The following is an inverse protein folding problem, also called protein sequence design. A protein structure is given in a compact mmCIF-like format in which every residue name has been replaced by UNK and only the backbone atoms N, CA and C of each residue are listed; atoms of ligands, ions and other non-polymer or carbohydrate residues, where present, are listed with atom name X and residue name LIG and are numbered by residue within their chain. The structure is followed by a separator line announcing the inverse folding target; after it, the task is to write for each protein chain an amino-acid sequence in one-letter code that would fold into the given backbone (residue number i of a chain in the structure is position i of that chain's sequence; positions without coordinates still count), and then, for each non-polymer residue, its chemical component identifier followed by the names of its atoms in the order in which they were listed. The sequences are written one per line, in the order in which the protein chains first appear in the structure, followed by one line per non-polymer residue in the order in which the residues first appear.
data_IF_985294319141
#
_entry.id   IF_985294319141
#
_cell.length_a   1.000
_cell.length_b   1.000
_cell.length_c   1.000
_cell.angle_alpha   90.00
_cell.angle_beta   90.00
_cell.angle_gamma   90.00
#
_symmetry.space_group_name_H-M   'P 1'
#
loop_
_entity.id
_entity.type
_entity.pdbx_description
1 polymer ?
#
# COMPACT_ATOMS: atom_id res chain seq x y z
N UNK A 1 -15.17 -21.34 0.81
CA UNK A 1 -15.29 -19.76 0.95
C UNK A 1 -14.49 -18.99 -0.31
N UNK A 2 -15.01 -18.03 -0.96
CA UNK A 2 -14.50 -17.29 -2.35
C UNK A 2 -13.23 -16.11 -1.73
N UNK A 3 -12.02 -16.21 -2.30
CA UNK A 3 -11.18 -15.40 -1.67
C UNK A 3 -11.53 -14.06 -1.73
N UNK A 4 -11.87 -13.28 -1.87
CA UNK A 4 -12.27 -12.08 -1.79
C UNK A 4 -13.04 -11.97 -0.34
N UNK A 5 -14.19 -12.80 -0.25
CA UNK A 5 -15.12 -13.06 0.44
C UNK A 5 -14.32 -13.39 2.11
N UNK A 6 -13.55 -14.36 2.10
CA UNK A 6 -12.90 -14.72 3.16
C UNK A 6 -11.50 -13.28 3.42
N UNK A 7 -10.89 -12.87 2.94
CA UNK A 7 -9.86 -11.81 3.20
C UNK A 7 -10.59 -10.45 4.35
N UNK A 8 -11.80 -10.39 3.05
CA UNK A 8 -12.53 -9.44 4.19
C UNK A 8 -13.75 -9.39 5.37
N UNK A 9 -13.43 -10.75 5.88
CA UNK A 9 -14.43 -11.26 6.93
C UNK A 9 -13.21 -12.40 8.01
N UNK A 10 -11.91 -12.32 8.10
CA UNK A 10 -11.16 -12.19 8.95
C UNK A 10 -11.40 -12.12 10.41
N UNK A 11 -11.78 -10.55 9.98
CA UNK A 11 -11.83 -10.16 11.32
C UNK A 11 -13.05 -10.66 12.23
N UNK A 12 -14.39 -10.26 11.28
CA UNK A 12 -15.59 -11.27 11.99
C UNK A 12 -15.39 -12.55 12.28
N UNK A 13 -14.22 -13.82 11.37
CA UNK A 13 -14.31 -14.94 11.57
C UNK A 13 -13.48 -14.87 13.34
N UNK A 14 -12.75 -14.06 13.33
CA UNK A 14 -11.97 -14.45 14.69
C UNK A 14 -12.97 -13.95 15.74
N UNK A 15 -13.14 -12.70 15.53
CA UNK A 15 -14.29 -12.45 16.76
C UNK A 15 -15.64 -12.82 16.81
N UNK A 16 -15.93 -13.99 16.31
CA UNK A 16 -16.74 -15.00 16.82
C UNK A 16 -16.04 -16.48 17.11
N UNK A 17 -14.75 -16.45 17.36
CA UNK A 17 -13.91 -17.72 17.58
C UNK A 17 -13.93 -19.00 16.71
N UNK A 18 -14.63 -18.47 15.23
CA UNK A 18 -13.82 -19.08 14.18
C UNK A 18 -12.72 -19.55 14.18
N UNK A 19 -11.93 -18.51 13.99
CA UNK A 19 -10.43 -18.77 13.96
C UNK A 19 -9.84 -18.37 15.34
N UNK A 20 -9.28 -19.14 16.07
CA UNK A 20 -8.06 -19.15 17.40
C UNK A 20 -6.94 -19.56 17.11
N UNK A 21 -5.88 -19.69 17.82
CA UNK A 21 -4.85 -19.82 18.05
C UNK A 21 -4.54 -21.15 17.98
N UNK A 22 -3.63 -21.89 16.79
CA UNK A 22 -3.52 -23.03 16.73
C UNK A 22 -4.39 -23.64 16.20
N UNK A 23 -5.90 -23.51 15.98
CA UNK A 23 -6.79 -24.46 14.85
C UNK A 23 -6.55 -24.73 13.40
N UNK A 24 -7.30 -25.61 12.78
CA UNK A 24 -6.92 -26.31 11.66
C UNK A 24 -7.39 -24.87 10.45
N UNK A 25 -8.27 -24.42 10.83
CA UNK A 25 -8.67 -23.34 9.91
C UNK A 25 -8.02 -22.27 9.80
N UNK A 26 -6.75 -21.60 10.69
CA UNK A 26 -5.95 -21.14 10.91
C UNK A 26 -5.11 -21.43 10.11
N UNK A 27 -4.63 -22.25 9.80
CA UNK A 27 -3.40 -23.17 8.60
C UNK A 27 -3.59 -23.18 7.39
N UNK A 28 -5.32 -24.14 7.09
CA UNK A 28 -6.09 -23.31 5.69
C UNK A 28 -6.56 -21.99 5.35
N UNK A 29 -7.05 -21.05 5.73
CA UNK A 29 -6.54 -19.61 6.03
C UNK A 29 -5.19 -19.12 5.54
N UNK A 30 -4.33 -19.06 6.14
CA UNK A 30 -2.57 -19.14 5.91
C UNK A 30 -2.18 -19.96 4.40
N UNK A 31 -2.58 -21.17 4.48
CA UNK A 31 -2.27 -21.90 2.54
C UNK A 31 -3.07 -21.20 1.86
N UNK A 32 -4.28 -20.93 1.66
CA UNK A 32 -5.29 -20.19 1.08
C UNK A 32 -4.51 -18.65 0.27
N UNK A 33 -4.08 -17.99 1.43
CA UNK A 33 -3.54 -16.83 1.41
C UNK A 33 -1.77 -16.60 1.14
N UNK A 34 -1.37 -18.08 0.81
CA UNK A 34 0.22 -18.09 0.42
C UNK A 34 -0.07 -18.97 -1.01
N UNK A 35 -0.92 -19.23 -1.45
CA UNK A 35 -1.55 -19.69 -2.90
C UNK A 35 -1.65 -18.44 -3.50
N UNK A 36 -0.35 -18.50 -4.67
CA UNK A 36 -0.42 -17.43 -5.82
C UNK A 36 -1.15 -17.73 -6.87
N UNK A 37 -1.46 -19.06 -7.07
CA UNK A 37 -2.34 -19.39 -8.14
C UNK A 37 -4.24 -18.95 -7.70
N UNK A 38 -4.20 -19.23 -6.19
CA UNK A 38 -5.34 -18.80 -5.96
C UNK A 38 -6.46 -17.50 -5.75
N UNK A 39 -4.92 -16.06 -5.63
CA UNK A 39 -4.69 -14.88 -5.01
C UNK A 39 -5.07 -14.42 -6.87
N UNK A 40 -4.23 -15.04 -7.89
CA UNK A 40 -4.42 -14.38 -9.30
C UNK A 40 -5.80 -14.42 -10.06
N UNK A 41 -6.30 -16.09 -9.88
CA UNK A 41 -7.37 -16.70 -10.29
C UNK A 41 -8.66 -15.53 -9.64
N UNK A 42 -8.82 -15.50 -7.91
CA UNK A 42 -9.56 -14.31 -7.45
C UNK A 42 -9.13 -12.78 -7.81
N UNK A 43 -8.12 -12.55 -8.51
CA UNK A 43 -7.66 -11.03 -9.44
C UNK A 43 -7.54 -10.62 -7.73
N UNK A 44 -6.90 -10.99 -6.62
CA UNK A 44 -6.84 -9.93 -5.18
C UNK A 44 -5.95 -9.10 -5.32
N UNK A 45 -6.32 -7.95 -5.69
CA UNK A 45 -5.68 -6.49 -5.75
C UNK A 45 -4.74 -6.46 -4.85
N UNK A 46 -3.24 -5.77 -4.50
CA UNK A 46 -2.44 -5.81 -3.59
C UNK A 46 -2.74 -5.11 -2.64
N UNK A 47 -3.31 -3.44 -2.90
CA UNK A 47 -4.07 -2.62 -2.55
C UNK A 47 -5.56 -3.28 -1.16
N UNK A 48 -5.80 -4.34 -1.83
CA UNK A 48 -6.84 -5.04 -1.08
C UNK A 48 -6.40 -5.88 0.38
N UNK A 49 -5.58 -6.30 0.22
CA UNK A 49 -4.95 -7.21 1.17
C UNK A 49 -4.13 -5.93 2.07
N UNK A 50 -3.53 -5.42 1.32
CA UNK A 50 -3.28 -4.14 2.73
C UNK A 50 -3.98 -3.53 3.99
N UNK A 51 -5.17 -3.35 2.92
CA UNK A 51 -6.71 -2.66 3.86
C UNK A 51 -6.98 -3.81 4.80
N UNK A 52 -6.65 -5.22 4.46
CA UNK A 52 -7.15 -5.99 5.24
C UNK A 52 -6.56 -6.60 6.39
N UNK A 53 -5.57 -6.44 5.74
CA UNK A 53 -3.99 -6.16 6.74
C UNK A 53 -4.03 -5.44 7.75
N UNK A 54 -3.65 -3.56 7.56
CA UNK A 54 -3.91 -2.72 8.36
C UNK A 54 -5.12 -2.54 9.37
N UNK A 55 -6.74 -3.47 8.61
CA UNK A 55 -7.59 -3.34 9.54
C UNK A 55 -7.38 -4.57 10.10
N UNK A 56 -6.68 -6.00 10.12
CA UNK A 56 -6.99 -6.91 10.71
C UNK A 56 -5.94 -6.31 12.45
N UNK A 57 -4.81 -6.46 12.18
CA UNK A 57 -3.92 -5.49 12.80
C UNK A 57 -4.65 -4.38 13.87
N UNK A 58 -5.72 -3.84 13.54
CA UNK A 58 -6.13 -2.47 14.36
C UNK A 58 -6.95 -3.25 15.74
N UNK A 59 -7.44 -4.45 15.37
CA UNK A 59 -8.25 -5.53 16.46
C UNK A 59 -9.76 -5.10 16.70
N UNK A 60 -9.82 -3.84 16.21
CA UNK A 60 -11.56 -3.27 15.95
C UNK A 60 -11.89 -2.65 14.78
N UNK A 61 -13.79 -2.84 14.85
CA UNK A 61 -13.83 -2.48 13.13
C UNK A 61 -14.35 -0.70 13.42
N UNK A 62 -14.10 -0.51 12.03
CA UNK A 62 -14.48 0.93 12.02
C UNK A 62 -15.73 1.72 12.06
N UNK A 63 -16.71 0.93 11.71
CA UNK A 63 -18.31 1.32 11.93
C UNK A 63 -19.01 0.45 12.81
N UNK A 64 -18.30 -0.21 13.78
CA UNK A 64 -18.70 -0.96 14.85
C UNK A 64 -18.56 -1.57 15.82
N UNK A 65 -18.98 -1.97 16.31
CA UNK A 65 -18.36 -2.32 18.00
C UNK A 65 -17.93 -3.62 17.81
N UNK A 66 -17.43 -4.12 17.05
CA UNK A 66 -16.87 -5.74 16.53
C UNK A 66 -15.33 -5.19 17.02
N UNK A 67 -15.27 -5.83 17.99
CA UNK A 67 -13.48 -5.92 18.56
C UNK A 67 -12.85 -7.83 17.81
N UNK A 68 -11.68 -7.65 17.85
CA UNK A 68 -10.95 -9.09 17.97
C UNK A 68 -9.53 -8.93 18.38
N UNK A 69 -8.51 -10.25 18.68
CA UNK A 69 -7.19 -9.94 18.83
C UNK A 69 -6.56 -10.35 17.24
N UNK A 70 -5.85 -9.53 16.57
CA UNK A 70 -5.15 -10.18 15.79
C UNK A 70 -4.41 -11.31 15.81
N UNK A 71 -4.27 -12.39 15.19
CA UNK A 71 -3.40 -13.72 15.33
C UNK A 71 -2.27 -13.10 14.73
N UNK A 72 -0.93 -13.39 14.75
CA UNK A 72 0.27 -13.15 14.07
C UNK A 72 0.52 -14.08 12.73
N UNK A 73 0.20 -15.22 13.29
CA UNK A 73 0.17 -16.22 11.58
C UNK A 73 -0.48 -15.65 10.50
N UNK A 74 -1.84 -15.02 10.85
CA UNK A 74 -2.45 -14.50 9.81
C UNK A 74 -2.05 -13.37 9.43
N UNK A 75 -1.65 -12.38 10.06
CA UNK A 75 -1.06 -10.99 9.79
C UNK A 75 0.12 -11.10 8.71
N UNK A 76 1.13 -12.62 9.23
CA UNK A 76 2.22 -13.16 8.45
C UNK A 76 1.78 -13.35 7.27
N UNK A 77 0.41 -13.95 7.19
CA UNK A 77 0.30 -14.69 5.78
C UNK A 77 -0.54 -13.32 4.96
N UNK A 78 -1.01 -12.52 5.40
CA UNK A 78 -1.88 -11.30 4.43
C UNK A 78 -0.39 -10.40 4.51
N UNK A 79 0.33 -10.27 5.02
CA UNK A 79 1.94 -9.49 4.40
C UNK A 79 2.42 -10.58 3.29
N UNK A 80 2.82 -11.76 3.62
CA UNK A 80 3.16 -12.68 2.57
C UNK A 80 2.30 -12.53 1.01
N UNK A 81 0.92 -12.31 1.19
CA UNK A 81 -0.02 -12.37 -0.10
C UNK A 81 -0.05 -10.99 -0.16
N UNK A 82 0.20 -9.85 0.26
CA UNK A 82 0.30 -8.67 -0.52
C UNK A 82 1.59 -8.30 -1.14
N UNK A 83 2.24 -9.16 -1.12
CA UNK A 83 3.62 -9.35 -1.92
C UNK A 83 3.59 -10.25 -2.70
N UNK A 84 3.14 -11.17 -2.57
CA UNK A 84 2.40 -12.78 -4.18
C UNK A 84 1.52 -11.58 -5.06
N UNK A 85 0.90 -10.84 -4.43
CA UNK A 85 -0.33 -10.47 -5.27
C UNK A 85 0.20 -9.22 -6.06
N UNK A 86 1.37 -8.62 -6.12
CA UNK A 86 2.17 -7.85 -6.77
C UNK A 86 1.74 -8.36 -8.45
N UNK A 87 2.60 -10.15 -8.58
CA UNK A 87 2.51 -10.35 -10.20
C UNK A 87 1.22 -10.64 -10.68
N UNK A 88 0.19 -10.09 -9.99
CA UNK A 88 -1.67 -10.05 -10.56
C UNK A 88 -1.61 -8.93 -11.12
N UNK A 89 -0.95 -7.88 -11.19
CA UNK A 89 -0.95 -6.54 -11.61
C UNK A 89 -0.29 -6.50 -13.13
N UNK A 90 -1.70 -6.24 -14.26
CA UNK A 90 -1.00 -6.55 -15.74
C UNK A 90 0.17 -5.13 -16.60
N UNK A 91 1.33 -5.52 -16.18
CA UNK A 91 2.27 -4.46 -16.66
C UNK A 91 1.91 -3.64 -17.83
N UNK A 92 2.19 -2.26 -17.84
CA UNK A 92 1.46 -1.51 -19.04
C UNK A 92 3.09 -1.39 -19.65
N UNK A 93 4.44 -1.88 -19.20
CA UNK A 93 5.83 -1.46 -19.82
C UNK A 93 6.05 -0.26 -20.36
N UNK A 94 5.57 1.06 -19.78
CA UNK A 94 5.56 2.16 -19.81
C UNK A 94 6.72 2.65 -18.72
N UNK A 95 7.50 3.42 -18.95
CA UNK A 95 8.62 4.04 -18.01
C UNK A 95 7.67 5.20 -17.25
N UNK A 96 7.96 4.87 -15.73
CA UNK A 96 7.06 4.91 -14.73
C UNK A 96 8.21 6.24 -13.85
N UNK A 97 7.23 7.52 -13.77
CA UNK A 97 7.90 8.02 -12.28
C UNK A 97 6.78 8.09 -11.09
N UNK A 98 7.13 7.86 -10.17
CA UNK A 98 6.83 7.21 -9.08
C UNK A 98 7.11 8.51 -8.03
N UNK A 99 6.27 9.56 -7.67
CA UNK A 99 6.33 10.68 -6.97
C UNK A 99 5.62 10.56 -5.87
N UNK A 100 6.13 10.57 -4.67
CA UNK A 100 5.19 10.14 -3.42
C UNK A 100 5.48 11.74 -3.06
N UNK A 101 3.59 11.96 -2.56
CA UNK A 101 4.08 13.09 -1.43
C UNK A 101 4.52 12.75 -0.02
N UNK A 102 5.44 13.55 0.13
CA UNK A 102 5.70 13.55 1.72
C UNK A 102 5.28 14.87 3.04
N UNK A 103 4.27 15.46 2.27
CA UNK A 103 3.75 16.25 3.17
C UNK A 103 2.99 16.21 4.56
N UNK A 104 2.78 16.70 5.40
CA UNK A 104 2.46 16.67 6.78
C UNK A 104 0.53 15.86 6.28
N UNK A 105 0.12 16.37 5.57
CA UNK A 105 -1.28 16.20 5.32
C UNK A 105 -1.53 14.69 4.63
N UNK A 106 -0.01 13.93 4.17
CA UNK A 106 -0.42 12.69 4.21
C UNK A 106 -0.17 11.56 5.39
N UNK A 107 0.21 12.38 6.41
CA UNK A 107 0.10 11.57 7.99
C UNK A 107 -1.30 11.52 8.48
N UNK A 108 -1.76 12.43 7.90
CA UNK A 108 -3.24 12.39 8.40
C UNK A 108 -4.47 12.23 7.81
N UNK A 109 -5.76 11.69 8.50
CA UNK A 109 -6.06 11.21 8.05
C UNK A 109 -6.68 9.47 7.34
N UNK A 110 -7.69 9.14 7.00
CA UNK A 110 -8.12 7.48 6.34
C UNK A 110 -8.33 7.52 5.35
N UNK A 111 -7.02 6.61 4.36
CA UNK A 111 -7.46 6.41 3.04
C UNK A 111 -8.34 5.88 2.44
N UNK A 112 -9.57 5.74 1.43
CA UNK A 112 -10.29 4.89 0.64
C UNK A 112 -11.49 4.41 1.81
N UNK A 113 -11.97 5.58 2.65
CA UNK A 113 -12.86 5.81 3.89
C UNK A 113 -13.11 4.76 4.98
N UNK A 114 -11.44 4.27 4.68
CA UNK A 114 -11.15 3.60 6.59
C UNK A 114 -9.71 4.34 6.72
N UNK A 115 -9.97 4.71 8.36
CA UNK A 115 -9.39 5.26 9.17
C UNK A 115 -8.11 4.16 9.52
N UNK A 116 -7.84 2.70 9.01
CA UNK A 116 -6.43 2.12 9.15
C UNK A 116 -5.28 2.19 8.57
N UNK A 117 -5.29 2.80 7.07
CA UNK A 117 -4.61 3.43 6.68
C UNK A 117 -4.26 4.67 6.03
N UNK A 118 -3.09 5.36 6.09
CA UNK A 118 -2.98 6.73 5.88
C UNK A 118 -2.61 6.70 4.47
N UNK A 119 -2.96 7.98 4.14
CA UNK A 119 -2.51 8.45 3.04
C UNK A 119 -1.20 8.05 2.05
N UNK A 120 0.03 8.76 3.37
CA UNK A 120 1.43 8.20 3.41
C UNK A 120 1.95 6.75 3.32
N UNK A 121 0.97 5.80 3.77
CA UNK A 121 1.15 4.38 3.32
C UNK A 121 0.73 3.61 2.12
N UNK A 122 -0.53 4.03 1.88
CA UNK A 122 -1.19 4.30 0.86
C UNK A 122 -0.17 4.47 -0.70
N UNK A 123 -0.20 5.61 -0.55
CA UNK A 123 0.91 5.91 -1.70
C UNK A 123 2.27 5.41 -1.88
N UNK A 124 2.95 4.66 -0.75
CA UNK A 124 4.02 4.00 -1.18
C UNK A 124 3.65 2.36 -1.12
N UNK A 125 2.82 2.07 -1.25
CA UNK A 125 2.20 0.94 -1.37
C UNK A 125 2.10 0.63 -3.14
N UNK A 126 1.12 1.93 -3.35
CA UNK A 126 1.11 1.95 -4.70
C UNK A 126 2.11 2.11 -5.99
N UNK A 127 3.28 3.01 -4.97
CA UNK A 127 4.58 2.98 -5.81
C UNK A 127 5.50 1.86 -5.88
N UNK A 128 5.44 0.98 -4.58
CA UNK A 128 5.91 -0.66 -4.70
C UNK A 128 5.80 -1.25 -5.54
N UNK A 129 4.04 -1.55 -5.86
CA UNK A 129 3.63 -1.91 -6.76
C UNK A 129 4.14 -1.82 -8.06
N UNK A 130 3.71 -0.61 -8.12
CA UNK A 130 4.41 -0.01 -9.64
C UNK A 130 5.85 -0.28 -10.08
N UNK A 131 6.71 -0.34 -9.02
CA UNK A 131 8.13 -0.24 -9.23
C UNK A 131 8.05 -1.81 -9.49
N UNK A 132 7.46 -3.17 -8.78
CA UNK A 132 7.75 -4.62 -9.39
C UNK A 132 7.16 -4.98 -10.15
N UNK A 133 6.23 -3.80 -10.55
CA UNK A 133 5.23 -4.90 -11.97
C UNK A 133 6.14 -3.38 -13.40
N UNK A 134 6.19 -3.02 -13.29
CA UNK A 134 7.47 -2.31 -14.59
C UNK A 134 8.87 -2.21 -14.29
N UNK A 135 9.45 -2.48 -15.24
CA UNK A 135 10.42 -1.98 -15.46
C UNK A 135 11.49 -0.91 -15.35
N UNK A 136 10.95 -0.25 -16.02
CA UNK A 136 11.79 1.38 -16.05
C UNK A 136 10.72 2.12 -15.17
N UNK A 137 11.30 2.71 -14.05
CA UNK A 137 10.56 3.30 -12.92
C UNK A 137 11.92 4.42 -11.82
N UNK A 138 11.54 5.29 -11.62
CA UNK A 138 11.93 6.04 -10.41
C UNK A 138 11.57 6.61 -9.59
N UNK A 139 11.82 6.67 -8.64
CA UNK A 139 11.10 7.51 -7.44
C UNK A 139 11.43 8.16 -6.87
N UNK A 140 10.97 9.32 -7.07
CA UNK A 140 11.17 11.01 -6.20
C UNK A 140 9.47 10.92 -5.13
N UNK A 141 10.47 11.94 -4.47
CA UNK A 141 9.83 12.47 -3.67
C UNK A 141 9.29 13.93 -3.91
N UNK A 142 8.37 14.69 -3.63
CA UNK A 142 8.02 15.99 -3.22
C UNK A 142 7.30 16.44 -1.90
N UNK A 143 7.64 18.01 -1.94
CA UNK A 143 6.84 18.85 -1.11
C UNK A 143 6.64 20.13 -1.43
N UNK A 144 7.86 20.75 -1.04
CA UNK A 144 8.01 21.94 -1.68
C UNK A 144 8.94 21.75 -2.97
N UNK A 145 10.22 21.05 -2.58
CA UNK A 145 11.28 20.74 -4.05
C UNK A 145 11.25 19.11 -4.24
N UNK A 146 11.61 18.68 -5.18
CA UNK A 146 11.62 17.31 -5.71
C UNK A 146 12.97 16.69 -5.28
N UNK A 147 13.09 15.39 -4.54
CA UNK A 147 14.20 15.10 -4.20
C UNK A 147 14.07 14.02 -4.57
N UNK A 148 15.27 13.22 -5.16
CA UNK A 148 15.33 12.14 -5.79
C UNK A 148 15.35 10.93 -4.79
N UNK A 149 14.73 9.80 -4.90
CA UNK A 149 14.58 9.00 -3.51
C UNK A 149 15.45 7.58 -3.60
N UNK A 150 16.71 7.50 -2.50
CA UNK A 150 17.23 6.27 -3.22
C UNK A 150 16.87 5.12 -2.47
N UNK A 151 15.68 4.36 -2.80
CA UNK A 151 14.72 3.59 -2.75
C UNK A 151 14.43 2.27 -3.60
N UNK A 152 14.87 1.10 -3.75
CA UNK A 152 14.62 0.11 -4.71
C UNK A 152 13.64 -0.92 -4.84
N UNK A 153 12.81 -1.68 -5.94
CA UNK A 153 11.68 -2.22 -5.57
C UNK A 153 11.78 -3.46 -4.94
N UNK A 154 12.95 -3.59 -4.20
CA UNK A 154 13.26 -4.71 -3.57
C UNK A 154 12.79 -4.51 -1.85
N UNK A 155 13.07 -3.64 -1.24
CA UNK A 155 12.64 -2.84 -0.42
C UNK A 155 11.41 -3.62 0.38
N UNK A 156 10.86 -3.55 2.00
CA UNK A 156 10.23 -3.66 2.46
C UNK A 156 9.39 -2.98 3.04
N UNK A 157 7.89 -3.00 2.72
CA UNK A 157 7.14 -1.18 2.70
C UNK A 157 7.09 -0.36 3.74
N UNK A 158 7.59 -1.11 5.00
CA UNK A 158 8.79 -0.24 6.45
C UNK A 158 9.74 0.31 5.89
N UNK A 159 10.26 -0.03 5.21
CA UNK A 159 11.68 0.68 4.89
C UNK A 159 11.48 1.95 4.04
N UNK A 160 10.61 1.41 2.79
CA UNK A 160 9.75 2.82 1.88
C UNK A 160 9.33 3.54 2.48
N UNK A 161 8.77 3.62 3.97
CA UNK A 161 8.16 4.33 4.72
C UNK A 161 9.04 5.36 5.80
N UNK A 162 10.10 4.36 5.86
CA UNK A 162 11.10 4.91 6.99
C UNK A 162 12.07 5.86 6.26
N UNK A 163 12.34 5.39 4.76
CA UNK A 163 12.98 6.23 3.87
C UNK A 163 12.16 8.14 3.42
N UNK A 164 10.73 7.76 3.16
CA UNK A 164 9.71 8.77 3.00
C UNK A 164 9.56 9.85 3.87
N UNK A 165 9.48 9.19 5.68
CA UNK A 165 9.62 10.01 6.71
C UNK A 165 11.43 10.89 6.68
N UNK A 166 12.47 10.27 6.46
CA UNK A 166 13.52 10.44 6.66
C UNK A 166 14.16 11.93 5.55
N UNK A 167 13.39 11.91 4.37
CA UNK A 167 12.97 12.78 3.31
C UNK A 167 12.27 13.92 3.89
N UNK A 168 11.02 13.70 4.71
CA UNK A 168 10.28 14.69 5.09
C UNK A 168 11.04 15.76 6.23
N UNK A 169 11.58 15.14 7.22
CA UNK A 169 12.27 15.74 8.16
C UNK A 169 13.30 16.71 7.46
N UNK A 170 14.08 16.38 6.45
CA UNK A 170 15.21 17.42 5.72
C UNK A 170 13.99 18.23 4.97
N UNK A 171 13.39 18.34 4.54
CA UNK A 171 12.44 19.14 3.70
C UNK A 171 11.27 19.68 4.95
N UNK A 172 11.78 20.97 5.70
CA UNK A 172 10.94 21.25 6.28
C UNK A 172 9.52 21.47 6.00
N UNK A 173 8.23 21.21 6.92
CA UNK A 173 6.97 21.18 7.17
C UNK A 173 6.53 22.36 7.17
N UNK A 174 5.95 23.13 6.24
CA UNK A 174 4.97 24.63 6.04
C UNK A 174 3.52 23.79 5.09
N UNK A 175 3.16 23.75 4.81
CA UNK A 175 1.66 23.43 4.19
C UNK A 175 1.55 23.80 2.88
N UNK A 176 1.39 22.28 2.14
CA UNK A 176 0.91 21.43 1.00
C UNK A 176 -0.05 22.67 0.40
N UNK A 177 0.37 23.44 -0.51
CA UNK A 177 -0.29 24.28 -1.18
C UNK A 177 0.01 23.38 -2.74
N UNK A 178 -1.48 23.00 -3.29
CA UNK A 178 -1.97 22.37 -4.76
C UNK A 178 -0.88 23.01 -5.83
N UNK A 179 -0.79 24.29 -5.36
CA UNK A 179 0.19 25.18 -6.34
C UNK A 179 1.54 24.25 -7.07
N UNK A 180 1.88 23.41 -5.80
CA UNK A 180 3.31 22.85 -6.01
C UNK A 180 3.25 21.79 -6.63
N UNK A 181 2.38 20.64 -6.91
CA UNK A 181 1.98 19.73 -8.06
C UNK A 181 1.44 20.45 -9.13
N UNK A 182 1.14 21.36 -9.56
CA UNK A 182 0.78 22.18 -10.97
C UNK A 182 2.55 22.34 -11.38
N UNK A 183 2.71 22.96 -10.66
CA UNK A 183 4.21 23.48 -10.75
C UNK A 183 4.99 22.45 -11.23
N UNK A 184 5.18 21.43 -10.31
CA UNK A 184 5.16 20.02 -10.26
C UNK A 184 5.03 19.17 -11.94
N UNK A 185 3.96 19.62 -12.33
CA UNK A 185 3.31 18.66 -13.28
C UNK A 185 4.38 19.70 -14.50
N UNK A 186 4.13 20.91 -14.21
CA UNK A 186 4.99 21.54 -15.73
C UNK A 186 6.65 21.52 -15.60
N UNK A 187 7.02 20.94 -14.46
CA UNK A 187 8.49 21.19 -14.41
C UNK A 187 8.86 19.36 -14.85
N UNK A 188 8.29 18.80 -14.48
CA UNK A 188 7.99 17.43 -14.89
C UNK A 188 7.96 17.36 -16.74
N UNK A 189 6.75 18.20 -17.03
CA UNK A 189 6.59 18.09 -18.54
C UNK A 189 7.81 18.98 -19.02
N UNK A 190 8.74 19.76 -18.52
CA UNK A 190 9.84 20.50 -19.12
C UNK A 190 10.56 19.73 -19.23
N UNK A 191 10.97 18.63 -18.47
CA UNK A 191 12.47 17.78 -18.29
C UNK A 191 12.39 16.59 -18.32
N UNK A 192 10.98 15.68 -18.25
CA UNK A 192 10.90 14.42 -18.58
C UNK A 192 9.00 13.94 -19.42
N UNK A 193 8.50 15.26 -19.73
CA UNK A 193 7.48 14.58 -20.81
C UNK A 193 8.24 13.82 -22.14
N UNK A 194 8.60 13.59 -22.62
CA UNK A 194 9.11 13.11 -23.67
C UNK A 194 9.98 11.42 -23.11
N UNK A 195 9.73 11.77 -21.65
CA UNK A 195 10.86 10.77 -21.10
C UNK A 195 10.10 9.52 -20.37
N UNK A 196 9.12 9.70 -19.33
CA UNK A 196 8.13 9.41 -18.75
C UNK A 196 6.71 9.59 -18.92
N UNK A 197 6.03 8.19 -18.24
CA UNK A 197 4.47 8.29 -17.94
C UNK A 197 4.44 8.52 -16.41
N UNK A 198 3.90 9.51 -15.94
CA UNK A 198 3.63 9.67 -14.55
C UNK A 198 2.26 9.02 -13.96
N UNK A 199 2.76 8.17 -12.99
CA UNK A 199 1.11 8.16 -12.08
C UNK A 199 1.33 8.77 -10.83
N UNK A 200 0.76 9.77 -10.72
CA UNK A 200 0.04 10.34 -9.55
C UNK A 200 -0.55 9.72 -8.28
N UNK A 201 0.01 9.55 -7.30
CA UNK A 201 -1.11 9.18 -6.01
C UNK A 201 -1.73 9.66 -5.09
N UNK A 202 -1.94 11.03 -5.42
CA UNK A 202 -2.15 12.46 -4.98
C UNK A 202 -3.93 11.94 -4.58
N UNK A 203 -4.92 11.40 -5.34
CA UNK A 203 -6.00 11.32 -5.16
C UNK A 203 -6.79 10.07 -4.62
N UNK A 204 -6.86 9.46 -3.66
CA UNK A 204 -7.83 8.52 -3.18
C UNK A 204 -7.83 8.46 -1.79
#
# INVERSE_FOLDING_TARGET
MPMTAMIRNLNKMTAIGLLEENNEQVQLVCENLRNEDLLKKARIHPFNVLLALKQYESGRGDKGSLTWKAIPIITKALEDAFYLSFKNVEPTGKRHMLAMDVSGSMQCGGCVGSPSIQPHVASAAMAMVTARTEDDHIFVAFSHTIVPMNINSHMRLEEVLKAASSVSDKVQINTSKVFAVLRFLFEISRIYRPVYTCNFSCYF
#
